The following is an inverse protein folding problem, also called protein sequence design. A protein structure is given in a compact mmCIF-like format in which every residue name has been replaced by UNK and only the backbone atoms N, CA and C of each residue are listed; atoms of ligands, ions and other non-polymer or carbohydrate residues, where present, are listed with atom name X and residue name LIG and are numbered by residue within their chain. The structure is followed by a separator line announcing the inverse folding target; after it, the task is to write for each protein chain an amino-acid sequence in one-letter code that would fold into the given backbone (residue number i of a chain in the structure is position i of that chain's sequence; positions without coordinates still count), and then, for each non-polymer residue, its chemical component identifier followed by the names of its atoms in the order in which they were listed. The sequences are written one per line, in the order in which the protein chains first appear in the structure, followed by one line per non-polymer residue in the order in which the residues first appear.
data_IF_472948628275
#
_entry.id   IF_472948628275
#
_cell.length_a   1.000
_cell.length_b   1.000
_cell.length_c   1.000
_cell.angle_alpha   90.00
_cell.angle_beta   90.00
_cell.angle_gamma   90.00
#
_symmetry.space_group_name_H-M   'P 1'
#
loop_
_entity.id
_entity.type
_entity.pdbx_description
1 polymer ?
#
# COMPACT_ATOMS: atom_id res chain seq x y z
N UNK A 1 -10.10 -17.34 -6.22
CA UNK A 1 -11.71 -17.74 -5.76
C UNK A 1 -12.63 -16.33 -6.12
N UNK A 2 -13.51 -16.83 -7.23
CA UNK A 2 -14.30 -15.19 -7.33
C UNK A 2 -15.49 -15.05 -6.55
N UNK A 3 -16.07 -13.86 -6.72
CA UNK A 3 -16.74 -12.68 -5.63
C UNK A 3 -18.13 -14.37 -5.68
N UNK A 4 -18.37 -14.80 -6.74
CA UNK A 4 -20.07 -15.45 -6.89
C UNK A 4 -19.61 -16.51 -6.73
N UNK A 5 -18.34 -17.40 -6.16
CA UNK A 5 -17.80 -18.66 -5.55
C UNK A 5 -17.69 -18.66 -4.84
N UNK A 6 -17.13 -17.51 -3.89
CA UNK A 6 -17.32 -17.35 -2.28
C UNK A 6 -18.40 -17.32 -1.97
N UNK A 7 -19.46 -16.29 -1.95
CA UNK A 7 -20.79 -16.13 -1.85
C UNK A 7 -21.49 -17.56 -1.91
N UNK A 8 -21.14 -18.31 -2.85
CA UNK A 8 -22.17 -19.99 -2.98
C UNK A 8 -21.44 -20.56 -1.96
N UNK A 9 -20.24 -20.39 -1.74
CA UNK A 9 -19.39 -21.19 -0.41
C UNK A 9 -20.20 -21.02 0.69
N UNK A 10 -19.91 -19.70 1.15
CA UNK A 10 -20.76 -19.25 2.20
C UNK A 10 -22.08 -19.40 2.49
N UNK A 11 -23.23 -19.29 1.58
CA UNK A 11 -24.22 -19.58 1.41
C UNK A 11 -24.18 -21.09 2.26
N UNK A 12 -23.78 -21.71 1.36
CA UNK A 12 -23.95 -23.47 1.38
C UNK A 12 -23.79 -24.07 2.75
N UNK A 13 -22.42 -23.29 3.51
CA UNK A 13 -21.66 -23.19 4.75
C UNK A 13 -22.94 -23.27 5.59
N UNK A 14 -23.64 -22.31 5.47
CA UNK A 14 -25.21 -21.30 6.16
C UNK A 14 -25.87 -22.22 6.06
N UNK A 15 -26.80 -23.09 5.08
CA UNK A 15 -27.75 -24.04 4.97
C UNK A 15 -28.34 -23.06 4.49
N UNK A 16 -28.35 -21.93 3.79
CA UNK A 16 -29.42 -21.04 3.00
C UNK A 16 -29.55 -21.55 1.71
N UNK A 17 -30.50 -21.71 1.34
CA UNK A 17 -31.83 -21.63 0.15
C UNK A 17 -31.33 -20.45 -0.93
N UNK A 18 -31.38 -20.26 -2.09
CA UNK A 18 -30.79 -19.28 -3.23
C UNK A 18 -32.28 -18.47 -2.95
N UNK A 19 -33.43 -19.34 -2.65
CA UNK A 19 -35.02 -18.29 -2.91
C UNK A 19 -35.00 -17.36 -1.43
N UNK A 20 -34.45 -18.30 -0.42
CA UNK A 20 -34.40 -18.04 1.26
C UNK A 20 -33.24 -16.49 1.40
N UNK A 21 -32.60 -16.83 0.48
CA UNK A 21 -31.23 -15.71 0.84
C UNK A 21 -31.81 -14.42 -0.26
N UNK A 22 -31.92 -14.79 -0.93
CA UNK A 22 -32.84 -13.65 -2.04
C UNK A 22 -34.45 -13.14 -1.54
N UNK A 23 -34.76 -13.29 -0.90
CA UNK A 23 -36.21 -12.99 0.17
C UNK A 23 -35.61 -11.78 0.77
N UNK A 24 -34.45 -12.34 1.75
CA UNK A 24 -33.83 -11.64 2.81
C UNK A 24 -33.50 -10.74 2.11
N UNK A 25 -32.59 -10.33 1.63
CA UNK A 25 -32.13 -9.33 0.31
C UNK A 25 -32.98 -8.73 0.07
N UNK A 26 -34.66 -8.71 -0.41
CA UNK A 26 -35.73 -8.20 -1.08
C UNK A 26 -35.02 -7.68 -2.33
N UNK A 27 -34.18 -9.18 -2.86
CA UNK A 27 -33.80 -9.29 -4.26
C UNK A 27 -34.41 -10.29 -5.17
N UNK A 28 -34.78 -9.89 -6.75
CA UNK A 28 -35.13 -11.00 -7.09
C UNK A 28 -34.05 -12.22 -7.43
N UNK A 29 -34.48 -13.15 -7.53
CA UNK A 29 -34.10 -14.55 -8.20
C UNK A 29 -33.05 -14.61 -8.96
N UNK A 30 -32.96 -14.37 -10.22
CA UNK A 30 -32.66 -13.69 -11.16
C UNK A 30 -31.51 -13.07 -10.96
N UNK A 31 -31.44 -11.49 -10.27
CA UNK A 31 -30.06 -10.92 -9.84
C UNK A 31 -29.29 -11.52 -9.17
N UNK A 32 -29.89 -12.61 -7.93
CA UNK A 32 -29.27 -13.29 -6.71
C UNK A 32 -27.90 -14.13 -7.70
N UNK A 33 -28.82 -15.10 -9.06
CA UNK A 33 -28.06 -15.65 -9.70
C UNK A 33 -27.14 -14.92 -10.30
N UNK A 34 -27.23 -14.12 -11.00
CA UNK A 34 -26.15 -13.37 -12.03
C UNK A 34 -24.88 -12.63 -10.95
N UNK A 35 -25.38 -12.39 -9.66
CA UNK A 35 -24.10 -12.34 -9.02
C UNK A 35 -23.08 -13.64 -8.36
N UNK A 36 -24.24 -14.86 -8.13
CA UNK A 36 -23.41 -16.08 -7.63
C UNK A 36 -22.63 -16.41 -9.17
N UNK A 37 -22.82 -15.92 -10.41
CA UNK A 37 -22.66 -16.17 -11.72
C UNK A 37 -21.36 -15.01 -12.26
N UNK A 38 -20.93 -14.23 -11.68
CA UNK A 38 -20.23 -13.27 -11.70
C UNK A 38 -20.34 -12.51 -13.19
N UNK A 39 -21.84 -12.57 -13.44
CA UNK A 39 -22.09 -11.96 -14.42
C UNK A 39 -22.57 -10.20 -14.21
N UNK A 40 -22.47 -10.24 -13.05
CA UNK A 40 -22.58 -8.44 -12.09
C UNK A 40 -22.02 -8.38 -11.11
N UNK A 41 -22.01 -7.58 -10.69
CA UNK A 41 -21.21 -6.79 -9.35
C UNK A 41 -22.42 -6.32 -8.22
N UNK A 42 -22.56 -6.74 -7.02
CA UNK A 42 -23.56 -6.11 -6.45
C UNK A 42 -22.89 -4.90 -5.82
N UNK A 43 -24.09 -3.77 -6.03
CA UNK A 43 -23.43 -2.22 -5.55
C UNK A 43 -22.86 -2.51 -4.39
N UNK A 44 -22.38 -1.80 -3.57
CA UNK A 44 -21.75 -1.35 -2.28
C UNK A 44 -22.94 -1.05 -0.82
N UNK A 45 -23.81 -1.12 -1.18
CA UNK A 45 -24.90 -1.38 -0.31
C UNK A 45 -25.60 -2.65 -0.02
N UNK A 46 -25.62 -3.02 -0.94
CA UNK A 46 -26.35 -4.88 -1.22
C UNK A 46 -25.33 -5.65 -0.77
N UNK A 47 -23.72 -5.01 -1.18
CA UNK A 47 -23.15 -5.78 -0.22
C UNK A 47 -23.00 -6.34 1.13
N UNK A 48 -22.89 -4.83 1.81
CA UNK A 48 -23.18 -5.14 3.27
C UNK A 48 -24.30 -5.36 3.57
N UNK A 49 -25.73 -5.32 3.12
CA UNK A 49 -26.78 -6.50 3.57
C UNK A 49 -26.12 -7.52 3.48
N UNK A 50 -25.68 -8.45 2.26
CA UNK A 50 -25.12 -9.82 1.96
C UNK A 50 -24.44 -10.04 3.27
N UNK A 51 -23.40 -9.43 3.09
CA UNK A 51 -22.48 -9.39 4.68
C UNK A 51 -22.99 -9.44 6.24
N UNK A 52 -23.95 -8.47 6.27
CA UNK A 52 -24.46 -8.55 7.71
C UNK A 52 -25.97 -9.61 7.54
N UNK A 53 -26.54 -10.43 6.31
CA UNK A 53 -27.09 -11.34 6.43
C UNK A 53 -26.65 -12.60 6.74
N UNK A 54 -25.32 -12.84 6.17
CA UNK A 54 -24.84 -14.05 6.00
C UNK A 54 -23.98 -14.17 7.17
N UNK A 55 -23.75 -12.58 8.27
CA UNK A 55 -23.36 -12.88 9.47
C UNK A 55 -21.48 -12.88 8.97
N UNK A 56 -20.77 -12.30 7.90
CA UNK A 56 -19.37 -12.12 7.37
C UNK A 56 -18.81 -11.17 7.07
N UNK A 57 -17.64 -10.82 6.70
CA UNK A 57 -17.21 -9.50 6.91
C UNK A 57 -17.15 -9.31 5.52
N UNK A 58 -17.18 -8.72 5.18
CA UNK A 58 -17.37 -8.02 2.97
C UNK A 58 -15.86 -8.59 2.36
N UNK A 59 -14.72 -8.15 3.52
CA UNK A 59 -13.29 -9.31 2.88
C UNK A 59 -13.77 -10.51 2.74
N UNK A 60 -14.32 -11.26 3.55
CA UNK A 60 -14.37 -13.05 3.57
C UNK A 60 -15.05 -13.04 2.31
N UNK A 61 -16.62 -11.91 2.11
CA UNK A 61 -17.57 -12.28 0.64
C UNK A 61 -16.78 -12.20 -0.68
N UNK A 62 -15.79 -10.98 -1.03
CA UNK A 62 -15.34 -10.75 -1.40
C UNK A 62 -14.24 -11.46 -2.31
N UNK A 63 -13.98 -12.99 -1.39
CA UNK A 63 -12.75 -14.03 -1.46
C UNK A 63 -11.66 -13.06 -1.56
N UNK A 64 -11.50 -11.50 -0.41
CA UNK A 64 -10.22 -11.04 0.31
C UNK A 64 -9.58 -11.88 1.39
N UNK A 65 -9.85 -13.50 1.23
CA UNK A 65 -9.17 -14.49 2.74
C UNK A 65 -7.60 -14.26 2.12
N UNK A 66 -6.82 -13.20 1.93
CA UNK A 66 -5.39 -13.25 2.17
C UNK A 66 -4.98 -12.86 3.43
N UNK A 67 -4.21 -13.82 4.21
CA UNK A 67 -3.85 -13.81 5.46
C UNK A 67 -2.96 -13.08 5.38
N UNK A 68 -1.96 -13.11 4.37
CA UNK A 68 -0.57 -12.14 4.16
C UNK A 68 -0.81 -10.50 4.26
N UNK A 69 -2.47 -9.86 4.13
CA UNK A 69 -2.53 -8.39 4.73
C UNK A 69 -2.78 -8.19 5.86
N UNK A 70 -2.91 -9.33 6.75
CA UNK A 70 -3.01 -9.00 8.45
C UNK A 70 -1.39 -8.88 8.65
N UNK A 71 -0.64 -8.19 7.88
CA UNK A 71 0.65 -7.34 8.31
C UNK A 71 0.22 -6.57 9.76
N UNK A 72 -0.12 -6.85 10.94
CA UNK A 72 0.59 -6.25 12.23
C UNK A 72 -0.73 -7.27 13.30
N UNK A 73 0.01 -8.53 13.38
CA UNK A 73 -0.21 -9.43 15.04
C UNK A 73 0.56 -8.69 15.89
N UNK A 74 0.39 -7.59 16.64
CA UNK A 74 0.72 -7.23 17.81
C UNK A 74 1.19 -8.44 18.68
N UNK A 75 2.14 -8.56 19.33
CA UNK A 75 2.90 -9.47 19.81
C UNK A 75 2.25 -10.30 21.05
N UNK A 76 1.61 -11.43 21.25
CA UNK A 76 0.77 -11.81 22.57
C UNK A 76 1.12 -10.64 23.98
N UNK A 77 2.47 -10.47 24.11
CA UNK A 77 2.56 -9.68 25.14
C UNK A 77 2.83 -8.07 24.79
N UNK A 78 2.49 -7.22 23.58
CA UNK A 78 2.13 -6.34 23.38
C UNK A 78 0.49 -5.96 23.44
N UNK A 79 -0.28 -7.21 23.61
CA UNK A 79 -1.62 -6.75 24.07
C UNK A 79 -1.84 -7.09 25.47
N UNK A 80 -1.22 -7.59 26.10
CA UNK A 80 -1.38 -8.00 27.24
C UNK A 80 -0.78 -6.42 27.92
N UNK A 81 0.32 -6.10 27.38
CA UNK A 81 0.63 -4.83 28.17
C UNK A 81 -0.67 -3.61 27.98
N UNK A 82 -1.41 -3.66 26.24
CA UNK A 82 -2.12 -2.23 25.97
C UNK A 82 -3.42 -2.60 27.01
N UNK A 83 -3.53 -4.06 27.60
CA UNK A 83 -4.70 -3.83 28.56
C UNK A 83 -4.32 -3.59 29.89
N UNK A 84 -3.26 -3.72 30.33
CA UNK A 84 -2.66 -3.40 31.44
C UNK A 84 -2.58 -2.14 31.47
N UNK A 85 -2.41 -0.98 30.35
CA UNK A 85 -2.42 0.37 30.39
C UNK A 85 -3.85 0.62 30.36
N UNK A 86 -4.47 0.07 29.68
CA UNK A 86 -6.27 0.98 29.90
C UNK A 86 -6.55 0.70 31.66
N UNK A 87 -5.84 0.02 32.46
CA UNK A 87 -6.36 -0.47 34.01
C UNK A 87 -5.47 0.88 34.55
N UNK A 88 -4.69 1.14 34.36
CA UNK A 88 -3.94 2.48 34.82
C UNK A 88 -4.24 3.15 34.86
N UNK A 89 -4.28 4.11 36.03
CA UNK A 89 -4.63 5.51 35.90
C UNK A 89 -4.04 6.56 35.30
N UNK A 90 -4.86 7.83 35.11
CA UNK A 90 -4.02 8.79 34.30
C UNK A 90 -2.86 9.23 34.39
N UNK A 91 -2.09 9.02 35.75
CA UNK A 91 -1.10 9.58 35.93
C UNK A 91 0.31 8.38 35.79
N UNK A 92 -0.57 7.09 35.77
CA UNK A 92 0.67 6.05 35.20
C UNK A 92 0.38 5.70 33.98
N UNK A 93 -0.62 6.14 33.34
CA UNK A 93 -0.39 6.11 31.82
C UNK A 93 0.66 6.91 31.45
N UNK A 94 0.70 8.40 31.63
CA UNK A 94 1.68 9.58 31.23
C UNK A 94 3.28 9.10 31.33
N UNK A 95 3.26 8.12 32.52
CA UNK A 95 4.42 7.82 32.54
C UNK A 95 5.01 6.51 31.93
N UNK A 96 3.83 5.68 31.17
CA UNK A 96 3.90 4.41 30.66
C UNK A 96 4.51 5.25 29.16
N UNK A 97 3.87 6.25 28.86
CA UNK A 97 3.80 7.07 27.56
C UNK A 97 5.06 7.51 27.52
N UNK A 98 5.39 8.32 28.33
CA UNK A 98 6.90 9.42 28.66
C UNK A 98 8.37 8.08 27.83
N UNK A 99 8.24 7.21 28.93
CA UNK A 99 9.25 5.93 28.74
C UNK A 99 9.36 5.05 27.28
N UNK A 100 8.17 5.06 26.67
CA UNK A 100 8.06 4.29 25.40
C UNK A 100 8.41 5.18 24.36
N UNK A 101 8.03 6.87 24.32
CA UNK A 101 8.26 7.79 23.62
C UNK A 101 10.20 8.14 23.89
N UNK A 102 10.71 7.68 25.02
CA UNK A 102 12.09 8.00 24.98
C UNK A 102 12.73 7.38 24.62
N UNK A 103 12.30 5.63 24.64
CA UNK A 103 12.62 4.56 24.08
C UNK A 103 12.64 4.38 22.58
N UNK A 104 11.88 4.70 22.40
CA UNK A 104 11.20 5.23 20.69
C UNK A 104 12.38 6.24 19.83
N UNK A 105 12.92 7.24 20.59
CA UNK A 105 13.58 8.35 20.14
C UNK A 105 15.23 7.85 20.37
N UNK A 106 15.91 6.89 21.24
CA UNK A 106 16.72 6.20 21.78
C UNK A 106 17.01 5.07 20.19
N UNK A 107 16.03 4.27 20.16
CA UNK A 107 16.44 3.51 19.02
C UNK A 107 16.53 4.17 18.19
N UNK A 108 15.81 5.36 17.17
CA UNK A 108 15.49 6.10 16.08
C UNK A 108 17.18 6.60 15.98
N UNK A 109 17.67 7.01 16.87
CA UNK A 109 18.84 7.69 17.20
C UNK A 109 20.50 6.44 16.89
N UNK A 110 19.69 5.26 17.13
CA UNK A 110 21.09 4.41 17.45
C UNK A 110 20.80 4.00 15.38
N UNK A 111 19.68 3.34 15.28
CA UNK A 111 19.23 3.58 13.93
C UNK A 111 20.03 4.01 12.48
N UNK A 112 19.48 5.63 13.46
CA UNK A 112 20.28 6.67 12.36
C UNK A 112 21.27 6.33 12.28
N UNK A 113 22.57 6.17 13.28
CA UNK A 113 23.96 5.69 13.40
C UNK A 113 24.15 4.87 12.77
N UNK A 114 23.56 3.41 12.60
CA UNK A 114 23.84 2.22 11.89
C UNK A 114 23.56 2.70 10.51
N UNK A 115 22.38 3.08 9.80
CA UNK A 115 21.93 3.08 8.86
C UNK A 115 23.62 4.51 7.87
N UNK A 116 23.89 5.42 8.87
CA UNK A 116 24.79 5.94 8.60
C UNK A 116 26.33 5.66 8.76
N UNK A 117 26.83 4.79 9.12
CA UNK A 117 27.61 3.87 9.49
C UNK A 117 27.75 3.01 8.11
N UNK A 118 26.41 2.47 7.99
CA UNK A 118 26.55 1.58 6.67
C UNK A 118 27.03 2.40 5.73
N UNK A 119 26.29 3.39 5.34
CA UNK A 119 26.41 4.55 3.78
C UNK A 119 28.16 5.01 3.75
N UNK A 120 28.31 5.15 5.19
CA UNK A 120 29.94 5.57 5.09
C UNK A 120 31.09 4.11 4.46
N UNK A 121 30.51 3.16 5.43
CA UNK A 121 31.52 2.16 4.81
C UNK A 121 31.38 1.16 3.49
N UNK A 122 30.06 1.38 3.05
CA UNK A 122 29.98 1.47 1.21
C UNK A 122 30.23 2.32 0.46
N UNK A 123 30.74 3.79 1.15
CA UNK A 123 31.49 4.46 -0.26
C UNK A 123 32.52 3.96 -0.81
N UNK A 124 32.52 3.47 -1.84
CA UNK A 124 33.44 3.23 -2.67
C UNK A 124 34.80 4.79 -2.50
N UNK A 125 35.26 4.54 -2.92
CA UNK A 125 36.67 5.52 -2.86
C UNK A 125 36.14 6.50 -4.12
N UNK A 126 35.91 7.25 -4.60
CA UNK A 126 35.85 7.95 -5.58
C UNK A 126 37.03 7.07 -6.68
N UNK A 127 37.09 6.74 -7.60
CA UNK A 127 37.78 6.44 -9.18
C UNK A 127 39.04 7.43 -9.25
N UNK A 128 39.85 6.81 -9.00
CA UNK A 128 41.39 7.40 -9.35
C UNK A 128 41.40 8.98 -8.81
N UNK A 129 41.32 9.27 -7.72
CA UNK A 129 41.59 10.79 -6.82
C UNK A 129 40.69 11.42 -7.87
N UNK A 130 39.58 11.47 -8.12
CA UNK A 130 38.63 12.15 -8.87
C UNK A 130 37.75 13.03 -7.96
N UNK A 131 37.74 13.91 -7.86
CA UNK A 131 36.89 15.69 -6.92
C UNK A 131 35.50 14.88 -6.93
N UNK A 132 34.57 15.70 -5.98
CA UNK A 132 33.52 15.34 -6.18
C UNK A 132 32.27 15.80 -6.88
N UNK A 133 33.12 17.46 -7.44
CA UNK A 133 32.57 18.11 -8.46
C UNK A 133 32.71 17.35 -9.93
N UNK A 134 34.22 16.68 -10.15
CA UNK A 134 33.83 16.05 -11.29
C UNK A 134 33.20 14.90 -11.40
N UNK A 135 33.06 13.99 -10.27
CA UNK A 135 32.09 12.79 -10.23
C UNK A 135 30.43 12.93 -10.72
N UNK A 136 30.14 14.11 -10.26
CA UNK A 136 28.52 15.30 -10.52
C UNK A 136 28.89 15.32 -11.58
N UNK A 137 29.50 16.04 -12.35
CA UNK A 137 29.74 16.40 -13.34
C UNK A 137 29.42 15.01 -14.60
N UNK A 138 30.36 13.93 -14.13
CA UNK A 138 30.51 12.50 -14.74
C UNK A 138 28.58 11.85 -15.15
N UNK A 139 28.57 11.93 -13.46
CA UNK A 139 27.00 10.97 -13.59
C UNK A 139 26.16 12.18 -14.24
N UNK A 140 25.73 13.47 -14.58
CA UNK A 140 25.03 14.16 -15.27
C UNK A 140 25.35 14.19 -16.25
N UNK A 141 26.55 13.85 -16.89
CA UNK A 141 26.53 13.79 -18.52
C UNK A 141 25.67 13.01 -19.05
N UNK A 142 25.41 13.15 -20.28
CA UNK A 142 23.94 11.71 -20.92
C UNK A 142 25.61 10.99 -21.50
N UNK A 143 25.02 9.59 -21.05
CA UNK A 143 25.31 8.50 -21.19
C UNK A 143 26.20 8.01 -22.94
N UNK A 144 25.65 8.82 -23.20
CA UNK A 144 25.90 8.67 -25.09
C UNK A 144 26.98 8.36 -25.87
N UNK A 145 28.21 9.07 -25.42
CA UNK A 145 29.62 8.89 -26.03
C UNK A 145 30.55 7.75 -25.61
N UNK A 146 29.93 6.36 -24.86
CA UNK A 146 30.44 5.39 -24.14
C UNK A 146 29.83 4.00 -24.94
N UNK A 147 30.70 3.30 -26.24
CA UNK A 147 30.36 1.97 -26.66
C UNK A 147 29.03 1.72 -26.47
N UNK A 148 28.35 1.19 -28.12
CA UNK A 148 27.24 0.92 -28.86
C UNK A 148 27.02 -0.29 -28.14
N UNK A 149 25.71 -0.37 -27.78
CA UNK A 149 24.56 -1.85 -27.27
C UNK A 149 23.78 -1.10 -26.28
N UNK A 150 22.75 -2.23 -26.36
CA UNK A 150 21.45 -2.33 -26.09
C UNK A 150 20.92 -1.19 -25.49
N UNK A 151 19.70 -0.83 -26.09
CA UNK A 151 18.22 -0.71 -25.94
C UNK A 151 17.71 -0.34 -24.90
N UNK A 152 16.55 0.87 -24.56
CA UNK A 152 15.20 0.87 -23.83
C UNK A 152 15.34 1.09 -22.47
N UNK A 153 15.36 2.97 -22.26
CA UNK A 153 14.37 3.19 -21.46
C UNK A 153 14.36 4.80 -21.41
N UNK A 154 15.21 5.17 -21.89
CA UNK A 154 15.87 6.93 -21.58
C UNK A 154 15.24 7.33 -22.64
N UNK A 155 15.36 6.66 -24.19
CA UNK A 155 14.74 7.85 -25.33
C UNK A 155 13.37 8.28 -25.22
N UNK A 156 12.02 7.38 -24.70
CA UNK A 156 10.94 7.46 -23.92
C UNK A 156 10.69 8.64 -23.33
N UNK A 157 11.83 8.95 -22.25
CA UNK A 157 11.52 9.47 -21.34
C UNK A 157 12.43 10.74 -21.58
N UNK A 158 13.25 10.97 -22.25
CA UNK A 158 14.12 12.23 -22.74
C UNK A 158 13.11 12.99 -23.99
N UNK A 159 12.80 12.25 -24.67
CA UNK A 159 11.36 13.00 -25.75
C UNK A 159 9.80 13.41 -25.16
N UNK A 160 9.58 12.86 -24.04
CA UNK A 160 9.02 13.32 -22.87
C UNK A 160 9.39 14.65 -21.92
N UNK A 161 10.27 14.58 -22.01
CA UNK A 161 10.98 16.12 -20.87
C UNK A 161 10.96 16.77 -22.39
N UNK A 162 12.03 16.89 -23.35
CA UNK A 162 11.24 17.89 -24.04
C UNK A 162 10.33 18.39 -24.90
N UNK A 163 9.34 17.42 -24.78
CA UNK A 163 8.05 18.13 -25.34
C UNK A 163 7.39 18.39 -24.08
N UNK A 164 7.16 18.43 -23.10
CA UNK A 164 7.02 19.34 -21.69
C UNK A 164 7.81 20.39 -21.92
N UNK A 165 9.35 20.74 -21.60
CA UNK A 165 10.12 22.16 -22.23
C UNK A 165 9.62 22.89 -23.39
N UNK A 166 9.44 22.37 -24.30
CA UNK A 166 8.77 23.20 -25.24
C UNK A 166 7.60 23.79 -24.88
N UNK A 167 6.69 22.82 -24.46
CA UNK A 167 5.37 23.33 -24.07
C UNK A 167 5.36 24.66 -22.76
N UNK A 168 6.02 23.97 -21.72
CA UNK A 168 6.09 25.44 -21.01
C UNK A 168 6.72 26.74 -21.47
N UNK A 169 7.93 26.56 -22.44
CA UNK A 169 8.10 27.85 -23.15
C UNK A 169 7.06 28.36 -23.91
N UNK A 170 6.25 27.81 -24.76
CA UNK A 170 5.00 28.35 -25.68
C UNK A 170 4.41 28.77 -24.52
N UNK A 171 4.13 28.55 -23.16
CA UNK A 171 3.01 29.12 -22.41
C UNK A 171 3.48 30.18 -21.92
N UNK A 172 4.47 30.07 -21.37
CA UNK A 172 5.42 31.31 -20.82
C UNK A 172 5.19 32.95 -22.05
N UNK A 173 5.57 32.63 -23.10
CA UNK A 173 5.85 33.09 -24.48
C UNK A 173 4.34 33.45 -24.32
N UNK A 174 3.19 32.78 -24.39
CA UNK A 174 1.72 33.56 -24.45
C UNK A 174 1.02 33.87 -23.17
N UNK A 175 1.90 34.45 -22.24
CA UNK A 175 1.39 35.03 -21.13
C UNK A 175 0.72 34.45 -20.18
N UNK A 176 0.33 33.08 -20.38
CA UNK A 176 -0.54 32.37 -19.64
C UNK A 176 0.02 31.69 -18.47
N UNK A 177 1.01 31.84 -18.00
CA UNK A 177 1.99 31.64 -16.72
C UNK A 177 2.98 32.48 -16.55
N UNK A 178 2.70 33.04 -15.24
CA UNK A 178 3.70 34.10 -14.37
C UNK A 178 4.45 32.44 -13.57
#
# INVERSE_FOLDING_TARGET
MTFGESLISIRKQKGISRKDFAAQLEIPYTTLRNYETDQREPGHHLLIRMAMALDVSVDELVGRNNPAQRKESVSPAAMALAKDYDDLDPHGQKIVRAVTDEEKKRMEAENAGKSRRYIVKKSRPLPDGMTEEAFSRYMTTPFAARDGGLQSSNITRARHLKALEEDIRKKKERGALD
#
